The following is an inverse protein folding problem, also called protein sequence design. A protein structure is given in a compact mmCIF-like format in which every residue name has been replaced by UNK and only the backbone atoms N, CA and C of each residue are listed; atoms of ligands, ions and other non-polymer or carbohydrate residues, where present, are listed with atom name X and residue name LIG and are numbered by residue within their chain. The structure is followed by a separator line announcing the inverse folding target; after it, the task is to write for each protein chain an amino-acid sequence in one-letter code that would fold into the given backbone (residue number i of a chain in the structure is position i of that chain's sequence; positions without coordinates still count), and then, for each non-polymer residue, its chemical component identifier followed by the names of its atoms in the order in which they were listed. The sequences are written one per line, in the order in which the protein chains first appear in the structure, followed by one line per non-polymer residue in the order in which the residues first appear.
data_IF_062743305665
#
_entry.id   IF_062743305665
#
_cell.length_a   1.000
_cell.length_b   1.000
_cell.length_c   1.000
_cell.angle_alpha   90.00
_cell.angle_beta   90.00
_cell.angle_gamma   90.00
#
_symmetry.space_group_name_H-M   'P 1'
#
loop_
_entity.id
_entity.type
_entity.pdbx_description
1 polymer ?
#
# COMPACT_ATOMS: atom_id res chain seq x y z
N UNK A 1 -18.03 9.51 6.52
CA UNK A 1 -16.38 8.86 6.35
C UNK A 1 -16.17 8.78 4.82
N UNK A 2 -15.72 10.30 4.01
CA UNK A 2 -15.45 10.22 2.60
C UNK A 2 -14.69 9.43 1.90
N UNK A 3 -14.21 9.04 1.15
CA UNK A 3 -13.47 8.20 0.50
C UNK A 3 -12.11 8.53 0.50
N UNK A 4 -11.75 9.59 0.38
CA UNK A 4 -10.82 10.12 0.82
C UNK A 4 -9.90 9.85 2.57
N UNK A 5 -11.01 10.06 2.95
CA UNK A 5 -10.37 9.96 5.10
C UNK A 5 -10.60 8.73 4.74
N UNK A 6 -11.40 7.36 4.30
CA UNK A 6 -11.51 6.12 4.57
C UNK A 6 -10.04 5.54 3.81
N UNK A 7 -9.38 6.11 2.37
CA UNK A 7 -8.22 5.76 1.77
C UNK A 7 -7.12 6.47 2.97
N UNK A 8 -7.17 7.74 3.47
CA UNK A 8 -6.00 7.91 4.58
C UNK A 8 -5.91 6.93 5.55
N UNK A 9 -7.14 6.52 6.12
CA UNK A 9 -7.32 5.97 7.46
C UNK A 9 -6.44 4.48 6.81
N UNK A 10 -6.87 3.74 5.31
CA UNK A 10 -6.80 2.56 5.06
C UNK A 10 -4.88 2.73 4.93
N UNK A 11 -4.38 3.89 4.83
CA UNK A 11 -2.87 4.00 4.25
C UNK A 11 -2.40 4.71 5.53
N UNK A 12 -3.15 4.30 6.56
CA UNK A 12 -1.79 5.15 8.05
C UNK A 12 -1.53 7.08 8.09
N UNK A 13 -2.03 7.45 7.14
CA UNK A 13 -1.27 8.67 6.76
C UNK A 13 -1.27 9.46 8.18
N UNK A 14 -2.44 9.41 9.01
CA UNK A 14 -1.66 9.96 10.54
C UNK A 14 -0.33 9.58 11.39
N UNK A 15 0.00 8.28 10.83
CA UNK A 15 1.00 7.85 11.55
C UNK A 15 2.59 7.55 10.49
N UNK A 16 1.70 7.30 9.35
CA UNK A 16 3.09 6.77 8.37
C UNK A 16 3.05 7.93 7.20
N UNK A 17 2.45 9.41 7.48
CA UNK A 17 2.51 10.32 6.43
C UNK A 17 3.45 9.94 5.01
N UNK A 18 2.58 10.08 3.75
CA UNK A 18 3.89 9.76 2.63
C UNK A 18 3.15 10.75 1.49
N UNK A 19 2.01 10.54 1.66
CA UNK A 19 0.90 11.17 0.19
C UNK A 19 0.68 12.47 1.05
N UNK A 20 0.48 13.43 -0.10
CA UNK A 20 -0.87 14.59 -0.27
C UNK A 20 -1.73 14.19 -0.53
N UNK A 21 -2.55 15.21 0.12
CA UNK A 21 -4.68 15.48 -0.51
C UNK A 21 -4.47 15.22 -1.61
N UNK A 22 -3.56 15.80 -2.55
CA UNK A 22 -3.87 15.59 -3.72
C UNK A 22 -3.77 14.39 -4.60
N UNK A 23 -2.05 13.59 -3.63
CA UNK A 23 -1.99 12.35 -4.22
C UNK A 23 -2.87 11.35 -4.25
N UNK A 24 -3.93 11.50 -2.68
CA UNK A 24 -4.81 10.76 -2.22
C UNK A 24 -6.02 10.72 -3.10
N UNK A 25 -6.29 12.25 -3.89
CA UNK A 25 -7.28 12.03 -5.00
C UNK A 25 -7.20 11.85 -6.31
N UNK A 26 -5.99 11.63 -6.45
CA UNK A 26 -5.42 11.20 -8.06
C UNK A 26 -5.65 9.92 -7.75
N UNK A 27 -5.14 9.16 -6.87
CA UNK A 27 -5.27 7.89 -6.41
C UNK A 27 -6.82 7.19 -6.58
N UNK A 28 -7.88 8.30 -5.81
CA UNK A 28 -8.81 7.68 -5.74
C UNK A 28 -9.40 8.20 -7.27
N UNK A 29 -8.83 8.77 -8.33
CA UNK A 29 -9.77 8.75 -9.77
C UNK A 29 -8.91 7.73 -10.76
N UNK A 30 -7.94 7.29 -10.50
CA UNK A 30 -7.17 6.30 -10.94
C UNK A 30 -7.82 4.79 -10.54
N UNK A 31 -8.64 4.51 -9.87
CA UNK A 31 -8.91 3.39 -9.61
C UNK A 31 -10.45 3.56 -9.05
N UNK A 32 -11.58 2.92 -9.06
CA UNK A 32 -12.39 2.35 -8.92
C UNK A 32 -13.43 2.09 -8.22
N UNK A 33 -12.63 1.45 -7.11
CA UNK A 33 -12.70 1.60 -5.59
C UNK A 33 -11.65 2.14 -4.46
N UNK A 34 -12.23 2.37 -2.98
CA UNK A 34 -11.17 3.01 -2.72
C UNK A 34 -10.16 1.75 -1.87
N UNK A 35 -10.75 0.14 -1.96
CA UNK A 35 -9.96 -0.76 -1.91
C UNK A 35 -8.77 -0.87 -2.60
N UNK A 36 -9.19 -0.56 -3.93
CA UNK A 36 -8.45 -0.86 -5.24
C UNK A 36 -7.15 0.66 -4.55
N UNK A 37 -7.52 1.81 -4.53
CA UNK A 37 -6.93 2.61 -4.40
C UNK A 37 -6.14 2.26 -3.22
N UNK A 38 -6.41 1.83 -2.06
CA UNK A 38 -5.57 1.43 -0.64
C UNK A 38 -4.84 0.06 -1.41
N UNK A 39 -5.00 -0.34 -1.99
CA UNK A 39 -3.94 -1.40 -2.44
C UNK A 39 -2.86 -0.88 -3.37
N UNK A 40 -3.00 -0.01 -3.99
CA UNK A 40 -2.00 0.54 -4.59
C UNK A 40 -1.14 1.80 -3.81
N UNK A 41 -2.15 1.96 -3.13
CA UNK A 41 -1.33 3.40 -2.62
C UNK A 41 -0.22 2.08 -1.08
N UNK A 42 -0.44 1.18 -0.89
CA UNK A 42 0.56 0.25 -0.08
C UNK A 42 1.57 -0.24 -1.25
N UNK A 43 1.04 -0.79 -2.17
CA UNK A 43 2.27 -1.29 -2.94
C UNK A 43 3.37 -0.06 -3.13
N UNK A 44 3.00 1.36 -3.25
CA UNK A 44 3.66 2.13 -3.21
C UNK A 44 4.63 2.53 -1.92
N UNK A 45 4.08 2.65 -1.41
CA UNK A 45 4.54 2.42 0.29
C UNK A 45 5.27 1.29 0.63
N UNK A 46 5.55 0.40 -0.08
CA UNK A 46 6.36 -0.90 0.00
C UNK A 46 7.56 -0.77 -0.67
N UNK A 47 7.89 0.10 -1.42
CA UNK A 47 8.88 0.60 -2.17
C UNK A 47 10.37 0.64 -1.13
N UNK A 48 11.22 0.03 -1.55
CA UNK A 48 12.38 -0.48 -0.65
C UNK A 48 13.11 0.67 -0.44
N UNK A 49 13.24 1.02 0.70
CA UNK A 49 13.58 2.55 1.36
C UNK A 49 15.03 1.96 2.03
N UNK A 50 15.46 1.08 2.10
CA UNK A 50 16.66 0.27 2.67
C UNK A 50 17.63 1.25 2.25
N UNK A 51 18.26 1.86 3.26
CA UNK A 51 19.81 2.48 3.05
C UNK A 51 20.68 1.75 3.83
N UNK A 52 21.68 1.45 2.61
CA UNK A 52 22.90 1.09 3.65
C UNK A 52 24.06 1.74 3.20
N UNK A 53 24.54 2.30 4.50
CA UNK A 53 26.18 3.39 4.62
C UNK A 53 27.02 2.42 5.80
N UNK A 54 27.89 1.98 4.88
CA UNK A 54 28.75 0.85 5.38
C UNK A 54 28.37 -0.48 5.92
N UNK A 55 28.83 -0.15 7.21
CA UNK A 55 28.17 -2.05 8.26
C UNK A 55 26.98 -1.52 8.45
N UNK A 56 26.13 -0.42 8.44
CA UNK A 56 24.76 0.02 8.99
C UNK A 56 23.64 -0.07 7.85
N UNK A 57 22.82 -1.01 8.04
CA UNK A 57 21.30 -1.00 7.52
C UNK A 57 20.01 -0.92 8.23
N UNK A 58 19.50 0.01 7.12
CA UNK A 58 18.05 0.46 7.81
C UNK A 58 16.86 -0.96 7.42
N UNK A 59 15.93 -1.56 8.55
CA UNK A 59 15.23 -2.35 8.19
C UNK A 59 14.31 -1.50 7.25
N UNK A 60 13.67 -2.21 5.97
CA UNK A 60 13.01 -1.83 4.83
C UNK A 60 11.03 -2.02 5.75
N UNK A 61 10.52 -0.84 5.44
CA UNK A 61 8.80 -1.34 6.16
C UNK A 61 8.71 -1.85 5.04
N UNK A 62 8.78 -2.50 3.91
CA UNK A 62 8.35 -2.81 2.20
C UNK A 62 7.31 -4.43 3.10
N UNK A 63 7.76 -5.01 3.53
CA UNK A 63 6.98 -6.33 4.39
C UNK A 63 6.06 -5.76 4.70
N UNK A 64 5.89 -4.79 5.85
CA UNK A 64 4.52 -4.43 6.69
C UNK A 64 3.78 -3.88 5.22
N UNK A 65 3.99 -3.09 4.54
CA UNK A 65 3.05 -2.68 3.29
C UNK A 65 2.18 -3.58 2.63
N UNK A 66 3.58 -4.81 1.89
CA UNK A 66 2.95 -5.61 1.51
C UNK A 66 1.70 -6.70 1.99
N UNK A 67 2.32 -6.89 3.35
CA UNK A 67 1.60 -7.51 3.66
C UNK A 67 -0.32 -6.69 4.03
N UNK A 68 -0.29 -5.91 4.52
CA UNK A 68 -1.50 -4.64 4.15
C UNK A 68 -1.95 -4.80 3.27
N UNK A 69 -1.55 -4.47 2.24
CA UNK A 69 -1.53 -4.12 0.51
C UNK A 69 -2.39 -5.85 0.34
N UNK A 70 -2.32 -7.32 0.85
CA UNK A 70 -3.20 -8.01 0.46
C UNK A 70 -4.48 -8.59 1.13
N UNK A 71 -4.95 -7.26 2.43
CA UNK A 71 -5.91 -7.10 2.78
C UNK A 71 -6.78 -6.60 1.94
N UNK A 72 -6.61 -5.74 1.06
CA UNK A 72 -7.45 -4.75 -0.09
C UNK A 72 -8.20 -5.78 -1.39
N UNK A 73 -7.50 -7.31 -1.11
CA UNK A 73 -7.08 -7.64 -2.64
C UNK A 73 -8.34 -8.73 -3.04
N UNK A 74 -9.47 -8.19 -3.72
CA UNK A 74 -10.92 -8.95 -3.68
C UNK A 74 -10.97 -10.38 -4.38
N UNK A 75 -9.38 -10.44 -5.21
CA UNK A 75 -9.37 -12.29 -5.09
C UNK A 75 -8.74 -13.51 -4.80
N UNK A 76 -9.22 -13.17 -3.09
CA UNK A 76 -8.70 -14.44 -2.24
C UNK A 76 -9.71 -15.62 -2.84
N UNK A 77 -10.53 -15.97 -3.51
CA UNK A 77 -11.69 -17.00 -3.58
C UNK A 77 -10.79 -18.29 -3.43
N UNK A 78 -9.58 -18.32 -2.97
CA UNK A 78 -8.49 -19.62 -2.08
C UNK A 78 -7.92 -20.52 -3.55
N UNK A 79 -8.63 -20.49 -4.36
CA UNK A 79 -8.85 -21.55 -5.88
C UNK A 79 -7.49 -21.05 -6.87
N UNK A 80 -7.23 -20.19 -7.09
CA UNK A 80 -6.41 -19.37 -7.63
C UNK A 80 -4.64 -19.21 -6.90
N UNK A 81 -3.83 -19.84 -7.16
CA UNK A 81 -2.36 -20.11 -7.26
C UNK A 81 -1.88 -19.02 -7.63
N UNK A 82 -1.18 -18.21 -6.99
CA UNK A 82 -0.12 -17.50 -8.01
C UNK A 82 1.27 -17.80 -9.12
N UNK A 83 0.96 -17.40 -10.54
CA UNK A 83 2.21 -17.69 -11.15
C UNK A 83 3.55 -17.98 -10.83
N UNK A 84 3.82 -17.03 -9.71
CA UNK A 84 5.26 -17.03 -8.85
C UNK A 84 5.06 -17.71 -7.91
N UNK A 85 4.21 -18.55 -7.85
CA UNK A 85 4.35 -18.95 -6.23
C UNK A 85 4.74 -20.81 -7.25
N UNK A 86 5.24 -21.12 -8.35
CA UNK A 86 5.47 -22.03 -8.85
C UNK A 86 7.29 -22.47 -9.02
#
# INVERSE_FOLDING_TARGET
MTDLESLKNNLLEDKFPYFSDEDLQNLLTQYTTVQEASYQGCLIKSQDDSISLGGLKTSSNSSFWLKRAKLFRNNLTGNLKRADEV
#
